data_IF_014835553051
#
_entry.id   IF_014835553051
#
_cell.length_a   1.000
_cell.length_b   1.000
_cell.length_c   1.000
_cell.angle_alpha   90.00
_cell.angle_beta   90.00
_cell.angle_gamma   90.00
#
_symmetry.space_group_name_H-M   'P 1'
#
loop_
_entity.id
_entity.type
_entity.pdbx_description
1 polymer ?
#
# COMPACT_ATOMS: atom_id res chain seq x y z
N UNK A 1 14.60 20.44 -7.45
CA UNK A 1 14.54 19.69 -7.49
C UNK A 1 14.54 18.90 -6.26
N UNK A 2 13.86 19.33 -5.11
CA UNK A 2 12.92 18.25 -4.36
C UNK A 2 12.00 17.77 -5.07
N UNK A 3 11.06 18.36 -5.70
CA UNK A 3 10.36 17.15 -5.92
C UNK A 3 10.72 16.09 -6.85
N UNK A 4 11.38 16.61 -7.88
CA UNK A 4 12.53 14.89 -8.70
C UNK A 4 12.77 14.00 -7.83
N UNK A 5 13.50 14.41 -6.68
CA UNK A 5 14.03 13.47 -5.87
C UNK A 5 12.57 13.00 -5.20
N UNK A 6 11.97 13.51 -4.50
CA UNK A 6 10.80 12.88 -3.90
C UNK A 6 10.12 11.76 -5.20
N UNK A 7 9.88 11.90 -6.32
CA UNK A 7 9.02 11.14 -7.02
C UNK A 7 10.20 9.97 -7.67
N UNK A 8 11.77 10.00 -7.45
CA UNK A 8 12.40 9.11 -7.74
C UNK A 8 12.14 8.42 -6.68
N UNK A 9 12.42 8.66 -5.12
CA UNK A 9 11.96 7.76 -3.93
C UNK A 9 10.82 7.32 -4.01
N UNK A 10 9.94 7.87 -4.33
CA UNK A 10 8.08 7.71 -4.31
C UNK A 10 8.30 6.25 -5.69
N UNK A 11 8.90 6.35 -6.39
CA UNK A 11 9.33 4.65 -7.38
C UNK A 11 9.47 3.53 -6.83
N UNK A 12 10.96 4.07 -6.20
CA UNK A 12 11.65 2.86 -5.73
C UNK A 12 10.86 2.48 -4.48
N UNK A 13 9.84 2.89 -4.02
CA UNK A 13 9.13 2.81 -2.92
C UNK A 13 8.05 1.99 -3.12
N UNK A 14 7.37 2.03 -4.16
CA UNK A 14 6.24 1.79 -5.19
C UNK A 14 6.68 0.57 -5.50
N UNK A 15 8.02 0.44 -5.98
CA UNK A 15 8.26 -1.23 -6.69
C UNK A 15 8.51 -2.12 -6.13
N UNK A 16 9.37 -1.46 -4.47
CA UNK A 16 9.68 -2.57 -3.01
C UNK A 16 8.13 -2.67 -2.61
N UNK A 17 7.35 -2.06 -2.27
CA UNK A 17 6.16 -2.57 -1.63
C UNK A 17 5.19 -3.72 -2.57
N UNK A 18 5.15 -3.27 -4.16
CA UNK A 18 4.36 -4.35 -4.72
C UNK A 18 4.90 -5.92 -4.46
N UNK A 19 6.45 -5.49 -4.61
CA UNK A 19 7.37 -6.96 -5.09
C UNK A 19 7.03 -7.44 -3.56
N UNK A 20 7.41 -6.82 -2.53
CA UNK A 20 6.85 -7.90 -0.98
C UNK A 20 5.46 -8.05 -1.30
N UNK A 21 4.92 -7.23 -1.37
CA UNK A 21 3.55 -8.22 -1.10
C UNK A 21 3.20 -9.21 -2.30
N UNK A 22 3.53 -9.43 -3.47
CA UNK A 22 3.41 -10.66 -4.24
C UNK A 22 4.16 -11.18 -3.55
N UNK A 23 5.44 -11.36 -3.39
CA UNK A 23 6.30 -12.33 -2.44
C UNK A 23 5.65 -12.93 -1.11
N UNK A 24 5.16 -12.29 -0.40
CA UNK A 24 3.89 -12.50 0.77
C UNK A 24 2.84 -13.38 0.23
N UNK A 25 2.44 -12.83 -1.25
CA UNK A 25 1.16 -13.90 -1.59
C UNK A 25 1.67 -15.34 -2.17
N UNK A 26 2.91 -14.96 -2.70
CA UNK A 26 3.44 -15.84 -3.58
C UNK A 26 3.87 -17.28 -2.03
N UNK A 27 4.05 -16.64 -0.81
CA UNK A 27 4.74 -17.74 0.09
C UNK A 27 3.42 -18.14 0.70
N UNK A 28 2.15 -17.42 1.11
CA UNK A 28 0.89 -17.15 1.92
C UNK A 28 -0.20 -18.30 1.29
N UNK A 29 0.13 -18.35 -0.24
CA UNK A 29 -1.21 -19.04 -0.90
C UNK A 29 -0.87 -20.20 -1.54
N UNK A 30 -1.57 -21.05 -1.85
CA UNK A 30 -1.55 -22.16 -2.42
C UNK A 30 -1.43 -22.10 -4.02
N UNK A 31 -0.92 -22.18 -4.84
CA UNK A 31 -0.52 -22.21 -6.00
C UNK A 31 -1.61 -21.85 -7.18
N UNK A 32 -2.76 -22.61 -6.69
CA UNK A 32 -4.19 -22.23 -7.41
C UNK A 32 -4.98 -21.35 -7.28
N UNK A 33 -3.91 -20.81 -6.36
CA UNK A 33 -5.39 -19.07 -5.85
C UNK A 33 -4.32 -18.27 -5.85
N UNK A 34 -3.12 -18.21 -6.18
CA UNK A 34 -2.37 -16.93 -6.12
C UNK A 34 -2.29 -15.92 -7.07
N UNK A 35 -2.58 -16.48 -7.96
CA UNK A 35 -2.62 -15.01 -9.54
C UNK A 35 -4.19 -14.35 -9.16
N UNK A 36 -4.71 -15.57 -8.82
CA UNK A 36 -6.22 -14.25 -7.94
C UNK A 36 -6.14 -13.00 -6.80
N UNK A 37 -4.96 -14.10 -5.58
CA UNK A 37 -4.79 -13.32 -4.72
C UNK A 37 -4.05 -12.13 -5.12
N UNK A 38 -3.09 -12.15 -6.12
CA UNK A 38 -2.42 -10.97 -6.25
C UNK A 38 -3.50 -10.00 -7.38
N UNK A 39 -4.10 -10.09 -8.34
CA UNK A 39 -4.87 -9.66 -8.78
C UNK A 39 -5.80 -8.82 -8.01
N UNK A 40 -6.82 -9.84 -7.51
CA UNK A 40 -7.22 -8.63 -5.80
C UNK A 40 -6.88 -7.61 -5.23
N UNK A 41 -5.64 -8.13 -4.78
CA UNK A 41 -4.22 -7.07 -4.33
C UNK A 41 -4.74 -6.26 -5.18
N UNK A 42 -4.41 -5.80 -6.75
CA UNK A 42 -4.03 -5.24 -7.33
C UNK A 42 -5.33 -4.16 -7.52
N UNK A 43 -6.31 -4.64 -7.52
CA UNK A 43 -8.09 -4.53 -7.95
C UNK A 43 -7.66 -3.43 -6.25
N UNK A 44 -7.75 -3.96 -4.97
CA UNK A 44 -7.86 -3.04 -4.14
C UNK A 44 -7.14 -2.22 -4.10
N UNK A 45 -5.92 -2.04 -4.20
CA UNK A 45 -4.93 -0.55 -4.48
C UNK A 45 -4.79 0.28 -5.24
N UNK A 46 -4.91 -0.49 -6.69
CA UNK A 46 -5.13 0.65 -7.94
C UNK A 46 -6.72 0.88 -8.21
N UNK A 47 -7.91 0.29 -8.12
CA UNK A 47 -9.39 0.35 -8.03
C UNK A 47 -9.73 1.18 -6.71
N UNK A 48 -10.20 0.15 -5.92
CA UNK A 48 -10.94 0.50 -5.10
C UNK A 48 -10.16 1.60 -4.11
N UNK A 49 -9.10 1.72 -3.89
CA UNK A 49 -8.24 2.29 -3.14
C UNK A 49 -8.01 3.85 -3.71
N UNK A 50 -7.59 3.86 -4.98
CA UNK A 50 -7.94 4.76 -6.11
C UNK A 50 -9.29 5.70 -6.21
N UNK A 51 -9.88 4.59 -6.08
CA UNK A 51 -11.92 4.99 -6.23
C UNK A 51 -11.80 6.05 -5.11
N UNK A 52 -11.78 5.74 -3.56
CA UNK A 52 -11.67 6.31 -1.94
C UNK A 52 -11.15 7.38 -2.31
N UNK A 53 -9.97 7.34 -2.64
CA UNK A 53 -8.89 8.62 -3.07
C UNK A 53 -9.35 9.61 -3.82
N UNK A 54 -9.85 9.32 -4.76
CA UNK A 54 -10.63 10.42 -5.74
C UNK A 54 -11.54 10.90 -5.40
N UNK A 55 -12.48 10.13 -4.26
CA UNK A 55 -13.57 10.90 -3.85
C UNK A 55 -13.11 12.08 -2.20
N UNK A 56 -12.44 11.76 -1.60
CA UNK A 56 -11.55 11.88 -0.10
C UNK A 56 -11.02 12.80 -0.57
N UNK A 57 -10.08 13.15 -1.51
CA UNK A 57 -8.60 14.00 -1.61
C UNK A 57 -9.69 15.22 -2.15
N UNK A 58 -10.54 15.32 -2.72
CA UNK A 58 -11.05 17.13 -3.32
C UNK A 58 -11.62 17.39 -1.52
N UNK A 59 -12.26 16.76 -1.07
CA UNK A 59 -13.59 17.43 0.30
C UNK A 59 -12.49 17.26 1.05
N UNK A 60 -11.19 16.50 1.20
CA UNK A 60 -10.17 17.05 2.21
C UNK A 60 -9.50 17.84 1.82
N UNK A 61 -8.86 18.55 0.58
CA UNK A 61 -8.64 19.83 0.09
C UNK A 61 -9.56 20.79 0.42
N UNK A 62 -10.89 20.80 0.15
CA UNK A 62 -11.65 21.62 -0.06
C UNK A 62 -11.82 22.72 1.97
N UNK A 63 -11.83 21.30 2.60
CA UNK A 63 -11.55 21.39 4.37
C UNK A 63 -10.15 21.98 4.78
N UNK A 64 -9.75 22.38 3.86
CA UNK A 64 -8.36 22.47 4.33
C UNK A 64 -7.63 24.02 3.65
N UNK A 65 -8.96 24.53 2.20
CA UNK A 65 -8.85 25.51 2.38
C UNK A 65 -9.09 27.02 3.27
N UNK A 66 -8.21 27.83 3.61
CA UNK A 66 -8.52 28.74 3.82
C UNK A 66 -9.33 29.40 3.64
N UNK A 67 -9.89 30.60 4.66
CA UNK A 67 -10.99 31.97 4.30
C UNK A 67 -10.26 33.00 3.25
N UNK A 68 -9.00 32.89 2.85
CA UNK A 68 -8.11 33.27 2.09
C UNK A 68 -8.28 32.96 0.75
N UNK A 69 -8.65 32.10 0.64
CA UNK A 69 -8.14 31.06 -0.83
C UNK A 69 -7.39 30.15 -0.80
N UNK A 70 -6.67 30.27 0.13
CA UNK A 70 -5.31 29.49 0.19
C UNK A 70 -5.24 28.10 0.83
N UNK A 71 -4.74 27.57 0.24
CA UNK A 71 -4.59 25.64 0.49
C UNK A 71 -3.26 25.41 1.11
N UNK A 72 -3.43 24.79 2.28
CA UNK A 72 -2.29 24.31 3.13
C UNK A 72 -1.48 23.35 2.63
N UNK A 73 -1.09 22.94 1.80
CA UNK A 73 -0.69 21.76 0.68
C UNK A 73 0.13 20.78 1.95
N UNK A 74 1.12 21.68 3.07
CA UNK A 74 1.95 20.63 4.35
C UNK A 74 0.86 19.72 4.67
N UNK A 75 -0.71 20.42 5.28
CA UNK A 75 -1.41 19.56 6.11
C UNK A 75 -1.91 18.54 5.14
N UNK A 76 -2.61 18.92 3.79
CA UNK A 76 -3.09 18.29 2.43
C UNK A 76 -2.20 16.76 2.34
N UNK A 77 -0.88 17.47 2.40
CA UNK A 77 0.18 16.08 2.20
C UNK A 77 0.63 15.07 3.44
N UNK A 78 0.62 15.88 4.91
CA UNK A 78 0.32 15.19 5.93
C UNK A 78 -0.52 14.15 6.28
N UNK A 79 -1.34 14.65 5.75
CA UNK A 79 -2.40 13.69 6.00
C UNK A 79 -2.69 12.16 5.43
N UNK A 80 -2.32 11.71 4.09
CA UNK A 80 -2.16 10.57 3.38
C UNK A 80 -0.77 9.82 3.86
N UNK A 81 0.03 11.12 4.14
CA UNK A 81 1.84 10.37 4.86
C UNK A 81 1.85 9.63 5.94
N UNK A 82 0.89 10.34 7.19
CA UNK A 82 0.29 9.65 8.28
C UNK A 82 -0.29 8.44 8.05
N UNK A 83 -0.90 8.02 6.98
CA UNK A 83 -1.96 7.32 6.81
C UNK A 83 -1.40 5.70 6.80
N UNK A 84 -0.40 6.29 5.88
CA UNK A 84 0.53 5.09 5.36
C UNK A 84 1.28 5.12 6.55
N UNK A 85 1.80 5.83 7.53
CA UNK A 85 2.71 5.72 8.58
C UNK A 85 2.02 5.28 9.40
N UNK A 86 0.56 4.95 9.50
CA UNK A 86 -0.15 3.97 10.37
C UNK A 86 -0.23 2.55 9.97
N UNK A 87 -0.75 2.76 8.32
CA UNK A 87 -0.52 1.17 7.74
C UNK A 87 0.96 0.31 7.99
N UNK A 88 1.98 1.08 8.19
CA UNK A 88 3.42 0.49 8.12
C UNK A 88 3.40 0.39 9.73
N UNK A 89 3.42 0.96 10.35
CA UNK A 89 3.14 0.25 12.11
C UNK A 89 2.00 -0.57 12.25
N UNK A 90 0.64 -0.82 11.42
CA UNK A 90 0.06 -1.97 11.52
C UNK A 90 0.36 -3.22 11.01
N UNK A 91 1.23 -3.00 9.79
CA UNK A 91 1.80 -3.96 9.49
C UNK A 91 3.25 -4.76 10.41
N UNK A 92 3.99 -3.24 10.60
CA UNK A 92 5.17 -3.83 11.73
C UNK A 92 4.67 -4.71 12.91
N UNK A 93 3.11 -4.55 13.29
CA UNK A 93 2.84 -4.94 14.30
C UNK A 93 1.99 -6.69 14.13
N UNK A 94 1.48 -6.09 13.07
CA UNK A 94 0.73 -7.38 12.76
C UNK A 94 1.36 -8.47 11.92
N UNK A 95 2.25 -8.31 11.11
CA UNK A 95 3.22 -9.03 10.41
C UNK A 95 3.88 -10.27 11.29
N UNK A 96 3.21 -11.68 11.73
CA UNK A 96 4.02 -12.20 12.19
C UNK A 96 4.03 -13.88 11.12
N UNK A 97 5.37 -13.60 10.76
CA UNK A 97 5.15 -14.91 9.85
C UNK A 97 5.92 -16.27 10.60
N UNK A 98 4.45 -17.00 9.82
CA UNK A 98 4.41 -18.44 10.75
C UNK A 98 5.46 -19.48 9.89
N UNK A 99 6.10 -19.95 10.76
CA UNK A 99 7.50 -20.43 10.79
C UNK A 99 7.18 -22.13 9.76
N UNK A 100 6.06 -22.06 9.13
CA UNK A 100 5.63 -23.22 8.26
C UNK A 100 5.79 -22.98 7.10
N UNK A 101 7.40 -23.46 6.25
CA UNK A 101 7.19 -23.42 5.29
C UNK A 101 6.31 -24.64 4.45
N UNK A 102 5.93 -24.72 3.55
CA UNK A 102 4.95 -25.63 2.45
C UNK A 102 5.59 -26.89 3.39
N UNK A 103 4.60 -27.86 3.37
CA UNK A 103 5.19 -28.81 4.08
C UNK A 103 5.01 -29.66 2.79
N UNK A 104 6.25 -30.24 2.37
CA UNK A 104 6.91 -30.84 1.23
C UNK A 104 5.75 -31.94 0.90
N UNK A 105 4.75 -32.42 -0.34
CA UNK A 105 4.54 -33.52 -0.05
C UNK A 105 5.39 -34.83 -0.46
N UNK A 106 6.36 -34.63 -0.65
CA UNK A 106 7.40 -35.49 -0.71
C UNK A 106 7.96 -36.29 -0.19
N UNK A 107 7.48 -36.22 1.78
CA UNK A 107 7.77 -37.16 2.81
C UNK A 107 6.82 -37.77 2.93
N UNK A 108 6.45 -38.46 2.59
CA UNK A 108 4.69 -39.38 2.54
C UNK A 108 5.23 -40.19 1.20
N UNK A 109 6.38 -41.06 1.74
CA UNK A 109 6.54 -42.40 0.81
C UNK A 109 6.97 -43.53 1.76
#
# INVERSE_FOLDING_TARGET
>A
PAIIAVQLLHGICYAFFFATVYIFVDEAFPKDVRSSAQGLFNLLILGVGNMVASFAFPALVTRLTGPDGVVDYTTVFLVPSALAAIGALLLLVAFRPATHGPANPQEIH
#
